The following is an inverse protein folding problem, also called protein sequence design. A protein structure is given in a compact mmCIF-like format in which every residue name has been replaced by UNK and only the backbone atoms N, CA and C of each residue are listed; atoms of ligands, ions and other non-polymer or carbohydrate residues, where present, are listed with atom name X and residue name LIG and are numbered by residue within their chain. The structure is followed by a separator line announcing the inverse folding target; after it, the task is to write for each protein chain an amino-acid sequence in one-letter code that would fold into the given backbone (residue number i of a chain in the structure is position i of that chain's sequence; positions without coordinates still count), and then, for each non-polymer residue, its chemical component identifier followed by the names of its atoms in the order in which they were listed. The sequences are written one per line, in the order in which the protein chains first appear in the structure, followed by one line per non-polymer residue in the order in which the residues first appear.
data_IF_380269068995
#
_entry.id   IF_380269068995
#
_cell.length_a   1.000
_cell.length_b   1.000
_cell.length_c   1.000
_cell.angle_alpha   90.00
_cell.angle_beta   90.00
_cell.angle_gamma   90.00
#
_symmetry.space_group_name_H-M   'P 1'
#
loop_
_entity.id
_entity.type
_entity.pdbx_description
1 polymer ?
#
# COMPACT_ATOMS: atom_id res chain seq x y z
N UNK A 1 -10.14 14.49 -6.57
CA UNK A 1 -11.02 13.54 -7.84
C UNK A 1 -10.99 12.29 -6.81
N UNK A 2 -11.98 11.95 -6.50
CA UNK A 2 -12.24 11.05 -5.16
C UNK A 2 -12.58 9.71 -6.55
N UNK A 3 -11.85 8.41 -6.15
CA UNK A 3 -11.67 7.34 -6.88
C UNK A 3 -13.23 6.46 -7.48
N UNK A 4 -13.69 7.05 -6.84
CA UNK A 4 -15.40 6.71 -6.92
C UNK A 4 -16.19 7.46 -8.64
N UNK A 5 -15.15 8.72 -8.45
CA UNK A 5 -15.71 9.62 -9.95
C UNK A 5 -15.02 9.02 -10.77
N UNK A 6 -13.94 9.09 -10.83
CA UNK A 6 -12.85 7.91 -12.00
C UNK A 6 -13.63 6.65 -12.57
N UNK A 7 -14.34 6.04 -11.70
CA UNK A 7 -14.74 4.69 -11.90
C UNK A 7 -15.92 4.85 -12.39
N UNK A 8 -16.97 5.55 -11.86
CA UNK A 8 -18.41 6.05 -13.11
C UNK A 8 -18.31 6.71 -13.75
N UNK A 9 -16.79 7.48 -14.36
CA UNK A 9 -16.69 7.90 -15.79
C UNK A 9 -16.59 6.57 -16.90
N UNK A 10 -15.42 5.80 -16.19
CA UNK A 10 -15.27 4.53 -17.09
C UNK A 10 -16.11 3.56 -17.10
N UNK A 11 -17.32 3.13 -16.43
CA UNK A 11 -18.37 2.62 -16.57
C UNK A 11 -19.03 3.66 -17.70
N UNK A 12 -19.54 4.44 -17.59
CA UNK A 12 -20.21 5.49 -18.35
C UNK A 12 -19.60 5.83 -20.11
N UNK A 13 -18.39 5.50 -19.80
CA UNK A 13 -17.87 5.40 -21.58
C UNK A 13 -17.61 4.13 -21.68
N UNK A 14 -18.39 2.68 -21.08
CA UNK A 14 -18.49 1.20 -21.82
C UNK A 14 -16.88 1.25 -21.74
N UNK A 15 -16.25 1.09 -20.52
CA UNK A 15 -15.02 0.67 -20.99
C UNK A 15 -14.84 -0.55 -19.83
N UNK A 16 -15.38 -1.60 -20.70
CA UNK A 16 -15.48 -3.34 -19.92
C UNK A 16 -14.56 -4.12 -19.99
N UNK A 17 -13.54 -3.37 -20.21
CA UNK A 17 -12.09 -4.62 -20.28
C UNK A 17 -11.60 -4.67 -18.92
N UNK A 18 -11.33 -6.22 -18.87
CA UNK A 18 -10.54 -6.17 -17.07
C UNK A 18 -9.63 -5.32 -16.80
N UNK A 19 -9.74 -5.19 -15.70
CA UNK A 19 -8.71 -4.09 -14.90
C UNK A 19 -8.83 -4.12 -12.96
N UNK A 20 -8.04 -3.67 -12.42
CA UNK A 20 -7.55 -3.71 -11.25
C UNK A 20 -8.75 -2.37 -10.60
N UNK A 21 -8.79 -2.71 -9.73
CA UNK A 21 -9.84 -1.47 -9.21
C UNK A 21 -9.46 -0.99 -7.75
N UNK A 22 -10.33 -0.02 -7.61
CA UNK A 22 -9.51 0.89 -6.39
C UNK A 22 -9.88 -0.04 -5.22
N UNK A 23 -11.34 -0.40 -5.69
CA UNK A 23 -11.77 -1.62 -4.14
C UNK A 23 -11.11 -2.83 -4.11
N UNK A 24 -10.15 -3.20 -4.87
CA UNK A 24 -9.65 -4.25 -4.96
C UNK A 24 -8.34 -4.31 -4.13
N UNK A 25 -7.94 -3.19 -4.30
CA UNK A 25 -6.94 -2.37 -3.91
C UNK A 25 -6.61 -1.52 -2.30
N UNK A 26 -8.55 -1.14 -1.68
CA UNK A 26 -8.69 -0.91 -0.99
C UNK A 26 -8.67 -1.77 0.34
N UNK A 27 -9.23 -3.11 0.05
CA UNK A 27 -9.28 -4.31 0.69
C UNK A 27 -7.96 -4.81 0.92
N UNK A 28 -7.18 -5.33 0.37
CA UNK A 28 -5.23 -5.33 0.08
C UNK A 28 -5.06 -4.40 1.22
N UNK A 29 -5.26 -3.09 1.10
CA UNK A 29 -4.48 -2.15 2.25
C UNK A 29 -5.42 -2.44 3.21
N UNK A 30 -6.57 -2.50 3.58
CA UNK A 30 -6.99 -2.86 4.74
C UNK A 30 -6.98 -4.30 5.46
N UNK A 31 -6.30 -5.18 4.87
CA UNK A 31 -5.96 -6.46 5.30
C UNK A 31 -4.42 -6.31 6.05
N UNK A 32 -3.49 -5.25 5.58
CA UNK A 32 -2.08 -5.21 5.90
C UNK A 32 -2.30 -5.82 7.61
N UNK A 33 -1.20 -6.19 7.76
CA UNK A 33 -0.45 -6.70 8.94
C UNK A 33 0.94 -5.51 9.02
N UNK A 34 1.01 -5.07 10.26
CA UNK A 34 1.89 -3.77 10.46
C UNK A 34 3.09 -3.99 11.68
N UNK A 35 4.25 -4.32 11.31
CA UNK A 35 5.17 -4.84 12.20
C UNK A 35 6.03 -3.11 12.57
N UNK A 36 6.51 -3.28 13.66
CA UNK A 36 7.21 -1.66 13.61
C UNK A 36 8.53 -2.36 14.66
N UNK A 37 9.52 -0.96 13.98
CA UNK A 37 10.58 -1.64 14.73
C UNK A 37 11.47 0.07 15.05
N UNK A 38 11.96 0.64 16.17
CA UNK A 38 12.68 1.91 16.46
C UNK A 38 14.35 0.84 15.87
N UNK A 39 15.57 1.59 14.75
CA UNK A 39 16.51 1.52 14.98
C UNK A 39 17.50 1.87 15.99
N UNK A 40 18.05 1.03 16.69
CA UNK A 40 19.00 1.54 18.23
C UNK A 40 19.65 2.19 17.64
N UNK A 41 19.80 3.37 19.24
CA UNK A 41 20.45 3.86 19.28
C UNK A 41 19.76 5.42 18.20
N UNK A 42 19.08 5.06 17.46
CA UNK A 42 18.70 6.50 16.69
C UNK A 42 17.07 7.07 17.14
N UNK A 43 16.63 8.15 16.15
CA UNK A 43 15.42 8.41 16.38
C UNK A 43 14.42 7.90 15.22
N UNK A 44 15.09 6.90 14.67
CA UNK A 44 14.29 6.41 13.49
C UNK A 44 13.13 5.44 13.75
N UNK A 45 11.88 5.52 13.31
CA UNK A 45 10.53 4.32 13.38
C UNK A 45 11.00 3.57 12.20
N UNK A 46 10.70 2.69 11.89
CA UNK A 46 10.42 2.10 10.60
C UNK A 46 9.33 1.00 10.97
N UNK A 47 8.09 0.69 9.75
CA UNK A 47 7.33 0.23 10.14
C UNK A 47 7.18 -0.77 8.67
N UNK A 48 7.00 -2.34 8.87
CA UNK A 48 6.80 -3.11 7.41
C UNK A 48 5.14 -3.23 7.52
N UNK A 49 4.79 -3.36 6.10
CA UNK A 49 3.56 -3.63 5.69
C UNK A 49 3.44 -4.67 5.14
N UNK A 50 2.79 -5.94 5.90
CA UNK A 50 2.67 -7.45 5.44
C UNK A 50 1.69 -7.84 5.04
N UNK A 51 1.65 -9.02 3.85
CA UNK A 51 0.22 -9.02 3.39
C UNK A 51 0.29 -10.74 4.05
N UNK A 52 -1.07 -11.13 4.21
CA UNK A 52 -1.60 -12.09 4.85
C UNK A 52 -0.90 -13.14 5.04
N UNK A 53 0.10 -13.25 3.63
CA UNK A 53 0.88 -14.91 3.24
C UNK A 53 1.99 -14.29 3.61
N UNK A 54 2.72 -13.15 4.61
CA UNK A 54 3.76 -13.30 4.91
C UNK A 54 4.52 -12.30 4.13
N UNK A 55 4.25 -11.98 3.07
CA UNK A 55 4.94 -10.94 1.91
C UNK A 55 4.89 -9.53 2.13
N UNK A 56 6.24 -9.12 2.71
CA UNK A 56 6.79 -7.41 3.10
C UNK A 56 6.37 -6.72 1.67
N UNK A 57 5.13 -6.35 1.44
CA UNK A 57 4.75 -5.54 0.38
C UNK A 57 5.46 -4.04 0.52
N UNK A 58 5.69 -3.43 1.79
CA UNK A 58 6.53 -1.96 1.59
C UNK A 58 6.94 -1.75 3.36
N UNK A 59 8.02 -0.67 3.32
CA UNK A 59 8.25 -0.36 4.33
C UNK A 59 8.75 1.11 4.39
N UNK A 60 7.89 1.76 5.23
CA UNK A 60 7.45 2.94 5.98
C UNK A 60 8.87 3.08 6.94
N UNK A 61 9.06 4.82 6.85
CA UNK A 61 10.09 5.28 7.91
C UNK A 61 9.53 7.01 7.94
N UNK A 62 9.91 7.08 9.91
CA UNK A 62 9.70 8.62 10.25
C UNK A 62 11.60 8.32 11.05
N UNK A 63 12.00 9.49 10.94
CA UNK A 63 13.42 10.01 11.52
C UNK A 63 13.38 11.62 11.91
N UNK A 64 13.20 11.39 12.92
CA UNK A 64 13.00 12.60 13.93
C UNK A 64 14.73 13.09 13.98
N UNK A 65 14.48 14.38 13.52
CA UNK A 65 16.04 15.02 13.18
C UNK A 65 16.82 15.50 14.70
N UNK A 66 15.97 15.36 15.76
CA UNK A 66 16.62 15.39 17.22
C UNK A 66 16.33 14.67 18.22
N UNK A 67 17.08 14.51 19.35
CA UNK A 67 16.40 13.25 20.24
C UNK A 67 15.32 14.11 21.04
N UNK A 68 15.48 15.08 21.17
CA UNK A 68 14.46 16.03 22.55
C UNK A 68 13.12 15.89 21.79
N UNK A 69 13.26 15.85 20.53
CA UNK A 69 11.34 15.67 19.62
C UNK A 69 11.31 14.56 19.28
N UNK A 70 11.96 13.31 19.78
CA UNK A 70 11.84 12.34 19.58
C UNK A 70 10.11 11.31 20.17
N UNK A 71 9.70 11.58 19.43
CA UNK A 71 8.59 10.46 20.24
C UNK A 71 7.83 9.10 19.19
N UNK A 72 7.98 8.05 20.06
CA UNK A 72 7.85 6.80 19.59
C UNK A 72 6.63 6.58 18.62
N UNK A 73 5.37 6.98 20.03
CA UNK A 73 3.97 7.17 19.19
C UNK A 73 3.87 7.47 17.86
N UNK A 74 4.32 9.11 17.78
CA UNK A 74 4.54 10.37 16.29
C UNK A 74 5.03 9.51 15.34
N UNK A 75 6.59 8.64 16.06
CA UNK A 75 7.23 7.94 14.50
C UNK A 75 6.63 6.92 14.37
N UNK A 76 6.04 6.10 15.01
CA UNK A 76 5.22 4.75 14.34
C UNK A 76 4.03 5.53 13.23
N UNK A 77 2.87 6.64 14.07
CA UNK A 77 2.09 7.36 12.96
C UNK A 77 2.48 7.46 11.35
N UNK A 78 3.60 8.05 11.43
CA UNK A 78 4.17 8.62 10.39
C UNK A 78 4.89 7.49 9.20
N UNK A 79 5.50 6.73 9.60
CA UNK A 79 6.22 5.56 9.54
C UNK A 79 5.02 4.48 9.23
N UNK A 80 3.97 4.31 9.55
CA UNK A 80 2.98 3.41 9.27
C UNK A 80 1.86 4.32 8.53
N UNK A 81 1.58 5.59 7.84
CA UNK A 81 1.44 6.29 7.10
C UNK A 81 2.50 6.27 6.19
N UNK A 82 3.46 6.16 5.97
CA UNK A 82 4.35 6.33 5.03
C UNK A 82 4.58 4.79 4.25
N UNK A 83 4.27 3.85 5.36
CA UNK A 83 4.66 1.99 4.74
C UNK A 83 3.26 2.00 3.96
N UNK A 84 1.97 2.03 4.33
CA UNK A 84 0.48 2.12 4.04
C UNK A 84 0.84 2.72 2.56
N UNK A 85 0.78 4.15 1.91
CA UNK A 85 0.88 4.45 1.15
C UNK A 85 1.78 3.98 -0.36
N UNK A 86 3.08 3.39 0.26
CA UNK A 86 3.94 2.93 -0.40
C UNK A 86 3.26 1.59 -0.54
N UNK A 87 2.77 0.67 0.23
CA UNK A 87 1.68 -0.69 -0.11
C UNK A 87 0.77 -0.18 -1.20
N UNK A 88 0.25 0.46 -1.23
CA UNK A 88 -0.96 0.94 -1.72
C UNK A 88 -0.29 1.18 -3.55
N UNK A 89 0.62 1.98 -3.73
CA UNK A 89 1.01 1.85 -4.84
C UNK A 89 1.70 0.60 -5.74
N UNK A 90 2.75 0.11 -4.33
CA UNK A 90 3.05 -0.79 -4.84
C UNK A 90 2.07 -2.37 -5.54
N UNK A 91 0.86 -2.68 -4.68
CA UNK A 91 -0.06 -3.42 -4.72
C UNK A 91 -0.90 -3.27 -6.08
N UNK A 92 -0.92 -1.44 -6.73
CA UNK A 92 -1.51 -1.34 -7.65
C UNK A 92 -0.42 -1.80 -8.95
N UNK A 93 0.72 -1.27 -8.83
CA UNK A 93 1.79 -2.45 -9.95
C UNK A 93 1.98 -3.77 -9.70
N UNK A 94 1.92 -4.34 -9.38
CA UNK A 94 1.79 -6.06 -8.60
C UNK A 94 0.47 -6.71 -8.77
N UNK A 95 -0.70 -5.91 -8.95
CA UNK A 95 -2.15 -6.21 -9.09
C UNK A 95 -2.30 -6.11 -11.00
N UNK A 96 -1.18 -4.70 -11.24
CA UNK A 96 -1.55 -4.66 -12.51
C UNK A 96 -0.93 -5.87 -13.57
N UNK A 97 0.43 -6.28 -13.06
CA UNK A 97 1.24 -6.80 -13.87
C UNK A 97 0.54 -8.49 -13.69
N UNK A 98 -0.05 -9.21 -12.01
CA UNK A 98 -0.83 -9.93 -12.30
C UNK A 98 -1.79 -10.57 -13.37
N UNK A 99 -2.72 -9.46 -13.40
CA UNK A 99 -3.93 -9.09 -14.34
C UNK A 99 -3.39 -8.90 -16.00
N UNK A 100 -2.14 -8.96 -16.35
CA UNK A 100 -1.98 -8.53 -17.36
C UNK A 100 -1.03 -10.44 -17.54
N UNK A 101 -0.79 -11.19 -16.45
CA UNK A 101 -0.41 -12.31 -17.08
C UNK A 101 -1.05 -13.30 -17.22
N UNK A 102 -2.11 -13.00 -15.81
CA UNK A 102 -3.44 -14.11 -16.47
C UNK A 102 -3.87 -13.84 -17.80
N UNK A 103 -4.34 -12.44 -18.07
CA UNK A 103 -4.58 -12.00 -19.59
C UNK A 103 -3.76 -12.99 -20.81
N UNK A 104 -2.50 -12.80 -20.78
CA UNK A 104 -1.27 -13.46 -21.51
C UNK A 104 -1.79 -15.15 -21.51
N UNK A 105 -1.77 -15.51 -20.20
CA UNK A 105 -2.58 -17.10 -20.39
C UNK A 105 -3.23 -17.70 -20.55
N UNK A 106 -4.92 -16.97 -21.03
CA UNK A 106 -6.07 -17.53 -20.99
C UNK A 106 -6.69 -17.23 -19.70
N UNK A 107 -5.93 -17.56 -18.73
CA UNK A 107 -6.62 -17.60 -17.13
C UNK A 107 -8.07 -16.80 -16.94
N UNK A 108 -9.12 -16.53 -16.36
CA UNK A 108 -10.16 -15.24 -16.06
C UNK A 108 -9.63 -14.99 -14.93
N UNK A 109 -9.71 -13.20 -15.79
CA UNK A 109 -9.59 -12.14 -14.88
C UNK A 109 -10.74 -12.23 -13.61
#
# INVERSE_FOLDING_TARGET
MKDSEIEQEIIEKGLTAPRVTTQTIDELVGSLKYHSWQVPETTTTLVAAELDDGFIVAIGKAASVSKENFNAEIGYKIARDDAERKARDKLWELKGWELKQNLKQGMAA
#
